data_IF_243579490643
#
_entry.id   IF_243579490643
#
_cell.length_a   1.000
_cell.length_b   1.000
_cell.length_c   1.000
_cell.angle_alpha   90.00
_cell.angle_beta   90.00
_cell.angle_gamma   90.00
#
_symmetry.space_group_name_H-M   'P 1'
#
loop_
_entity.id
_entity.type
_entity.pdbx_description
1 polymer ?
#
# COMPACT_ATOMS: atom_id res chain seq x y z
N UNK A 1 43.77 -1.34 -14.34
CA UNK A 1 42.64 -1.01 -14.23
C UNK A 1 41.91 -2.40 -14.10
N UNK A 2 40.78 -2.09 -14.11
CA UNK A 2 39.33 -3.29 -13.98
C UNK A 2 38.78 -3.07 -14.77
N UNK A 3 38.79 -4.55 -15.61
CA UNK A 3 37.72 -4.24 -16.47
C UNK A 3 36.20 -5.20 -16.12
N UNK A 4 35.48 -5.06 -16.27
CA UNK A 4 33.68 -5.05 -16.05
C UNK A 4 33.65 -6.40 -16.67
N UNK A 5 33.45 -7.70 -15.86
CA UNK A 5 32.65 -8.59 -16.29
C UNK A 5 31.64 -8.86 -17.59
N UNK A 6 30.71 -7.49 -16.93
CA UNK A 6 29.77 -7.75 -17.93
C UNK A 6 29.58 -7.32 -19.12
N UNK A 7 30.21 -5.56 -19.48
CA UNK A 7 30.22 -5.16 -20.20
C UNK A 7 31.27 -5.12 -21.07
N UNK A 8 32.60 -5.40 -20.37
CA UNK A 8 34.10 -5.57 -21.11
C UNK A 8 34.85 -4.11 -20.71
N UNK A 9 34.29 -3.11 -20.37
CA UNK A 9 34.87 -1.96 -20.30
C UNK A 9 35.35 -1.68 -19.00
N UNK A 10 36.56 -0.95 -19.58
CA UNK A 10 37.67 -0.60 -18.85
C UNK A 10 37.59 0.16 -17.86
N UNK A 11 37.64 0.39 -16.07
CA UNK A 11 37.25 1.33 -14.72
C UNK A 11 38.66 1.29 -14.62
N UNK A 12 38.95 2.50 -13.53
CA UNK A 12 39.99 2.17 -12.66
C UNK A 12 40.21 1.60 -11.40
N UNK A 13 41.67 1.29 -10.90
CA UNK A 13 41.34 0.44 -10.20
C UNK A 13 40.67 0.78 -8.51
N UNK A 14 40.57 1.69 -8.37
CA UNK A 14 39.72 2.03 -6.91
C UNK A 14 38.54 2.08 -7.41
N UNK A 15 37.28 1.75 -8.64
CA UNK A 15 36.09 1.00 -8.86
C UNK A 15 35.57 0.18 -8.08
N UNK A 16 34.69 0.65 -7.14
CA UNK A 16 33.96 -0.44 -6.49
C UNK A 16 32.78 -0.85 -7.81
N UNK A 17 32.51 -0.28 -8.95
CA UNK A 17 31.45 -0.54 -9.72
C UNK A 17 31.77 -0.24 -11.03
N UNK A 18 31.08 -0.29 -12.25
CA UNK A 18 31.28 -0.34 -13.49
C UNK A 18 30.79 1.17 -13.58
N UNK A 19 31.46 2.09 -14.46
CA UNK A 19 30.73 3.40 -14.81
C UNK A 19 29.77 3.18 -15.80
N UNK A 20 29.59 2.38 -16.70
CA UNK A 20 28.33 1.84 -17.70
C UNK A 20 27.57 1.24 -17.23
N UNK A 21 27.71 0.17 -16.71
CA UNK A 21 26.36 -1.02 -16.37
C UNK A 21 26.17 -0.97 -14.95
N UNK A 22 26.88 -0.19 -13.77
CA UNK A 22 26.54 -0.28 -12.70
C UNK A 22 26.98 -1.63 -12.01
N UNK A 23 27.63 -2.63 -12.77
CA UNK A 23 28.04 -3.94 -12.11
C UNK A 23 29.14 -4.03 -11.12
N UNK A 24 29.19 -4.48 -10.12
CA UNK A 24 30.21 -4.21 -8.75
C UNK A 24 31.90 -5.43 -9.13
N UNK A 25 32.35 -4.77 -9.37
CA UNK A 25 33.81 -5.03 -9.76
C UNK A 25 34.34 -5.56 -8.69
N UNK A 26 34.46 -6.75 -8.46
CA UNK A 26 35.63 -7.71 -7.74
C UNK A 26 36.72 -7.76 -7.82
N UNK A 27 37.66 -7.22 -6.56
CA UNK A 27 39.16 -7.02 -6.53
C UNK A 27 39.74 -8.37 -7.26
N UNK A 28 39.64 -9.36 -8.20
CA UNK A 28 40.61 -10.05 -8.47
C UNK A 28 40.06 -10.31 -10.17
N UNK A 29 40.85 -9.86 -10.91
CA UNK A 29 41.04 -10.22 -12.29
C UNK A 29 42.60 -9.74 -12.43
N UNK A 30 43.77 -10.09 -12.79
CA UNK A 30 45.39 -9.60 -12.84
C UNK A 30 45.74 -8.75 -13.88
N UNK A 31 46.66 -7.85 -13.36
CA UNK A 31 47.60 -6.87 -13.76
C UNK A 31 48.18 -8.01 -15.47
N UNK A 32 48.49 -6.66 -16.06
CA UNK A 32 49.80 -7.07 -17.19
C UNK A 32 49.64 -5.79 -17.67
N UNK A 33 50.97 -4.68 -18.14
CA UNK A 33 51.61 -3.85 -18.78
C UNK A 33 52.54 -4.46 -19.30
N UNK A 34 53.11 -3.81 -20.14
CA UNK A 34 53.07 -2.07 -20.87
C UNK A 34 53.06 -1.78 -22.59
N UNK A 35 52.97 -0.57 -22.72
CA UNK A 35 53.55 0.28 -23.23
C UNK A 35 53.14 1.59 -23.97
N UNK A 36 53.77 2.90 -24.08
CA UNK A 36 53.86 3.79 -24.53
C UNK A 36 52.78 5.09 -24.62
N UNK A 37 53.52 6.04 -23.99
CA UNK A 37 52.52 7.50 -23.92
C UNK A 37 53.32 8.36 -25.53
N UNK A 38 52.96 9.22 -25.36
CA UNK A 38 52.15 10.43 -24.59
C UNK A 38 51.41 11.71 -26.08
N UNK A 39 50.14 12.34 -24.82
CA UNK A 39 50.30 13.58 -25.32
C UNK A 39 48.44 13.82 -24.97
N UNK A 40 48.58 15.27 -24.54
CA UNK A 40 47.60 16.19 -24.36
C UNK A 40 46.56 16.06 -23.59
N UNK A 41 47.30 17.12 -22.25
CA UNK A 41 46.01 18.54 -21.93
C UNK A 41 45.42 17.70 -20.49
N UNK A 42 46.26 18.14 -19.41
CA UNK A 42 45.92 18.26 -18.33
C UNK A 42 45.23 19.95 -18.20
N UNK A 43 44.21 19.99 -17.37
CA UNK A 43 43.80 20.80 -16.05
C UNK A 43 42.56 20.13 -15.08
N UNK A 44 42.86 19.41 -14.07
CA UNK A 44 42.88 20.11 -12.46
C UNK A 44 42.08 20.22 -12.02
N UNK A 45 41.60 19.74 -10.95
CA UNK A 45 41.77 19.11 -9.54
C UNK A 45 41.17 18.34 -8.73
N UNK A 46 41.85 17.86 -7.88
CA UNK A 46 41.36 16.44 -6.95
C UNK A 46 40.19 17.09 -5.65
N UNK A 47 38.90 16.18 -5.78
CA UNK A 47 38.10 16.52 -4.76
C UNK A 47 38.59 15.41 -3.71
N UNK A 48 39.63 16.09 -2.82
CA UNK A 48 39.78 15.33 -1.56
C UNK A 48 37.97 15.51 -0.42
N UNK A 49 38.17 14.01 0.45
CA UNK A 49 36.95 14.32 1.05
C UNK A 49 37.30 15.68 2.65
N UNK A 50 36.28 17.07 2.09
CA UNK A 50 35.92 17.49 3.28
C UNK A 50 35.19 18.85 2.44
N UNK A 51 33.60 18.67 3.66
CA UNK A 51 32.94 20.39 3.92
C UNK A 51 31.64 20.21 2.93
N UNK A 52 30.71 19.62 2.99
CA UNK A 52 29.27 20.56 3.43
C UNK A 52 28.93 21.20 1.81
N UNK A 53 28.04 20.32 0.90
CA UNK A 53 27.33 21.54 0.53
C UNK A 53 27.13 20.74 -1.35
N UNK A 54 26.11 20.58 -1.56
CA UNK A 54 25.95 19.96 -3.33
C UNK A 54 26.08 18.80 -3.90
N UNK A 55 24.83 18.66 -4.36
CA UNK A 55 24.41 17.39 -5.39
C UNK A 55 25.01 15.59 -5.16
N UNK A 56 24.31 15.02 -4.27
CA UNK A 56 24.59 13.84 -4.86
C UNK A 56 23.91 12.97 -5.84
N UNK A 57 24.34 12.09 -6.62
CA UNK A 57 23.46 12.07 -8.00
C UNK A 57 22.96 11.18 -7.75
N UNK A 58 21.64 11.14 -7.25
CA UNK A 58 20.31 10.53 -6.97
C UNK A 58 20.10 9.98 -8.52
N UNK A 59 19.62 8.10 -8.55
CA UNK A 59 19.50 7.56 -9.52
C UNK A 59 18.11 8.38 -9.89
N UNK A 60 17.78 7.85 -11.16
CA UNK A 60 16.52 8.57 -11.55
C UNK A 60 15.33 7.75 -11.53
N UNK A 61 15.54 6.62 -10.77
CA UNK A 61 14.60 6.00 -10.36
C UNK A 61 13.79 6.29 -9.12
N UNK A 62 15.22 6.81 -7.92
CA UNK A 62 14.32 6.94 -6.75
C UNK A 62 14.37 8.46 -6.34
N UNK A 63 14.45 9.28 -7.28
CA UNK A 63 14.31 10.95 -7.45
C UNK A 63 13.09 10.86 -7.77
N UNK A 64 12.89 9.54 -8.83
CA UNK A 64 11.06 9.36 -9.33
C UNK A 64 9.95 9.04 -8.22
N UNK A 65 10.98 7.86 -7.13
CA UNK A 65 10.28 7.42 -6.42
C UNK A 65 9.85 8.55 -4.69
N UNK A 66 10.80 9.30 -4.64
CA UNK A 66 11.25 10.32 -3.57
C UNK A 66 9.76 11.61 -4.33
N UNK A 67 9.76 11.86 -5.41
CA UNK A 67 8.93 12.96 -5.74
C UNK A 67 7.48 12.30 -5.67
N UNK A 68 7.02 11.16 -6.02
CA UNK A 68 5.91 11.05 -6.03
C UNK A 68 5.23 10.72 -4.27
N UNK A 69 6.39 10.07 -3.84
CA UNK A 69 6.44 9.98 -2.03
C UNK A 69 6.40 11.41 -1.19
N UNK A 70 6.83 12.10 -1.67
CA UNK A 70 7.03 13.97 -1.47
C UNK A 70 5.86 14.56 -2.42
N UNK A 71 4.54 14.06 -2.74
CA UNK A 71 4.37 15.13 -3.50
C UNK A 71 3.15 15.54 -2.55
N UNK A 72 2.27 16.36 -3.20
CA UNK A 72 1.47 17.19 -2.96
C UNK A 72 0.42 16.29 -2.54
N UNK A 73 0.03 15.40 -3.78
CA UNK A 73 -1.04 14.44 -3.70
C UNK A 73 -0.85 12.94 -2.59
N UNK A 74 0.33 13.04 -2.89
CA UNK A 74 0.91 11.97 -1.57
C UNK A 74 0.77 12.39 -0.31
N UNK A 75 0.83 13.47 0.45
CA UNK A 75 0.91 14.37 1.36
C UNK A 75 -1.07 14.73 1.62
N UNK A 76 -1.80 15.10 1.44
CA UNK A 76 -2.82 15.01 0.83
C UNK A 76 -3.55 13.45 1.39
N UNK A 77 -3.66 12.66 0.79
CA UNK A 77 -4.13 10.87 1.08
C UNK A 77 -3.58 11.57 2.38
N UNK A 78 -2.26 11.29 2.93
CA UNK A 78 -2.03 10.91 4.53
C UNK A 78 -2.80 11.70 5.65
N UNK A 79 -2.82 12.92 5.32
CA UNK A 79 -3.71 14.20 6.30
C UNK A 79 -5.28 13.48 5.98
N UNK A 80 -5.74 13.47 5.22
CA UNK A 80 -7.04 13.14 5.04
C UNK A 80 -7.56 11.74 5.78
N UNK A 81 -6.22 10.43 5.32
CA UNK A 81 -6.64 9.52 5.77
C UNK A 81 -6.55 9.33 7.65
N UNK A 82 -5.46 10.22 7.79
CA UNK A 82 -5.20 10.43 9.58
C UNK A 82 -6.57 11.49 10.26
N UNK A 83 -7.24 12.12 9.40
CA UNK A 83 -8.48 13.12 10.41
C UNK A 83 -9.35 12.13 9.71
N UNK A 84 -9.80 10.96 9.08
CA UNK A 84 -11.19 9.91 8.67
C UNK A 84 -10.75 8.98 9.80
N UNK A 85 -9.64 8.73 10.40
CA UNK A 85 -9.24 7.50 11.52
C UNK A 85 -9.66 7.81 12.55
N UNK A 86 -9.16 9.51 12.63
CA UNK A 86 -9.58 10.36 14.45
C UNK A 86 -11.10 10.25 13.94
N UNK A 87 -11.69 10.19 13.37
CA UNK A 87 -13.26 10.50 13.46
C UNK A 87 -13.69 8.82 13.83
N UNK A 88 -13.04 8.16 13.02
CA UNK A 88 -13.92 6.39 12.91
C UNK A 88 -13.21 6.38 14.64
N UNK A 89 -12.38 6.62 15.11
CA UNK A 89 -11.68 6.24 16.54
C UNK A 89 -13.21 6.73 17.21
N UNK A 90 -13.20 8.21 17.24
CA UNK A 90 -13.99 8.82 18.15
C UNK A 90 -16.07 8.63 17.70
N UNK A 91 -16.46 8.05 16.98
CA UNK A 91 -17.59 7.41 16.18
C UNK A 91 -17.40 5.77 17.07
N UNK A 92 -16.34 5.25 17.33
CA UNK A 92 -16.26 3.86 17.92
C UNK A 92 -16.37 4.00 19.64
N UNK A 93 -16.37 5.42 20.16
CA UNK A 93 -16.86 6.06 21.41
C UNK A 93 -17.96 6.49 21.45
N UNK A 94 -18.76 7.40 20.78
CA UNK A 94 -19.67 7.49 20.56
C UNK A 94 -21.05 6.13 20.43
N UNK A 95 -21.35 5.78 21.26
CA UNK A 95 -22.21 4.69 21.39
C UNK A 95 -23.49 5.41 21.19
N UNK A 96 -23.70 5.52 19.65
CA UNK A 96 -24.96 5.83 19.31
C UNK A 96 -25.73 4.58 19.05
N UNK A 97 -26.03 4.56 20.11
CA UNK A 97 -27.33 3.79 20.05
C UNK A 97 -28.34 4.41 18.77
N UNK A 98 -28.23 4.06 17.44
CA UNK A 98 -28.59 4.59 16.39
C UNK A 98 -29.29 3.28 15.93
N UNK A 99 -30.94 3.09 16.99
CA UNK A 99 -31.92 2.73 16.83
C UNK A 99 -32.02 2.05 15.45
N UNK A 100 -31.90 0.89 15.64
CA UNK A 100 -32.30 -0.25 14.48
C UNK A 100 -34.35 0.49 14.40
N UNK A 101 -35.08 1.25 14.83
CA UNK A 101 -36.12 2.16 14.64
C UNK A 101 -35.88 2.47 12.76
N UNK A 102 -34.75 2.68 12.16
CA UNK A 102 -34.86 2.93 10.77
C UNK A 102 -35.63 1.79 10.42
N UNK A 103 -35.24 0.36 10.74
CA UNK A 103 -35.74 -0.82 9.72
C UNK A 103 -37.73 -1.08 10.49
N UNK A 104 -37.53 0.03 11.57
CA UNK A 104 -39.23 -0.57 12.22
C UNK A 104 -40.21 0.10 11.60
N UNK A 105 -39.81 -0.40 10.04
CA UNK A 105 -41.37 -0.29 9.29
C UNK A 105 -42.26 -1.38 9.82
N UNK A 106 -43.70 -0.81 10.02
CA UNK A 106 -44.74 -2.03 10.72
C UNK A 106 -45.02 -3.17 10.11
N UNK A 107 -43.82 -4.11 9.79
CA UNK A 107 -44.15 -5.05 9.19
C UNK A 107 -43.52 -6.06 9.85
N UNK A 108 -44.80 -7.16 10.89
CA UNK A 108 -44.40 -8.51 11.74
C UNK A 108 -43.25 -9.37 11.39
N UNK A 109 -42.94 -9.22 9.97
CA UNK A 109 -41.96 -10.23 9.55
C UNK A 109 -40.69 -9.57 10.14
N UNK A 110 -40.00 -8.77 9.90
CA UNK A 110 -39.30 -7.79 10.55
C UNK A 110 -38.54 -7.82 11.92
N UNK A 111 -39.99 -7.33 12.71
CA UNK A 111 -39.77 -7.53 14.40
C UNK A 111 -38.61 -8.85 14.66
N UNK A 112 -38.87 -9.84 14.10
CA UNK A 112 -38.27 -11.13 14.64
C UNK A 112 -36.68 -10.87 14.03
N UNK A 113 -36.46 -10.62 12.65
CA UNK A 113 -35.13 -10.54 12.13
C UNK A 113 -34.42 -8.98 13.34
N UNK A 114 -34.92 -8.15 13.42
CA UNK A 114 -34.68 -7.09 14.32
C UNK A 114 -33.87 -7.35 15.96
N UNK A 115 -34.66 -8.69 16.29
CA UNK A 115 -34.12 -9.26 17.67
C UNK A 115 -33.17 -10.11 17.69
N UNK A 116 -32.94 -10.70 16.30
CA UNK A 116 -31.78 -11.44 16.68
C UNK A 116 -30.36 -10.23 15.86
N UNK A 117 -30.79 -9.31 15.35
CA UNK A 117 -29.47 -8.70 15.05
C UNK A 117 -29.19 -7.44 16.29
N UNK A 118 -30.04 -7.60 17.17
CA UNK A 118 -30.10 -6.87 18.32
C UNK A 118 -29.14 -7.71 19.39
N UNK A 119 -29.21 -8.98 19.73
CA UNK A 119 -28.89 -10.09 20.54
C UNK A 119 -27.09 -10.16 19.94
N UNK A 120 -27.04 -9.71 18.27
CA UNK A 120 -25.80 -9.97 17.64
C UNK A 120 -24.50 -8.59 17.60
N UNK A 121 -25.54 -7.80 17.95
CA UNK A 121 -24.59 -6.34 18.46
C UNK A 121 -23.28 -6.51 19.06
N UNK A 122 -23.66 -6.81 20.32
CA UNK A 122 -22.51 -6.56 21.70
C UNK A 122 -21.14 -7.62 20.98
N UNK A 123 -21.87 -8.28 19.79
CA UNK A 123 -20.32 -9.33 19.76
C UNK A 123 -19.91 -9.03 18.41
N UNK A 124 -20.64 -8.04 17.55
CA UNK A 124 -20.01 -7.04 17.03
C UNK A 124 -18.86 -6.08 17.00
N UNK A 125 -19.66 -5.34 18.23
CA UNK A 125 -19.05 -4.33 18.64
C UNK A 125 -17.23 -4.60 19.58
N UNK A 126 -17.22 -5.75 20.42
CA UNK A 126 -16.32 -6.57 21.13
C UNK A 126 -15.27 -6.32 19.63
N UNK A 127 -15.71 -6.98 18.72
CA UNK A 127 -14.65 -7.08 17.51
C UNK A 127 -13.49 -5.96 17.06
N UNK A 128 -14.18 -5.13 17.05
CA UNK A 128 -13.88 -3.42 16.37
C UNK A 128 -12.83 -3.03 16.55
N UNK A 129 -12.39 -2.84 17.85
CA UNK A 129 -11.17 -2.88 18.41
C UNK A 129 -9.67 -3.91 17.55
N UNK A 130 -10.17 -5.19 16.92
CA UNK A 130 -8.93 -5.79 16.59
C UNK A 130 -9.05 -5.30 15.40
N UNK A 131 -10.00 -4.33 14.68
CA UNK A 131 -10.08 -3.91 13.22
C UNK A 131 -8.93 -2.49 13.14
N UNK A 132 -9.42 -1.75 14.20
CA UNK A 132 -8.29 -0.50 14.16
C UNK A 132 -6.90 -0.71 13.84
N UNK A 133 -6.32 -1.55 14.49
CA UNK A 133 -4.87 -1.59 15.02
C UNK A 133 -4.03 -1.48 13.83
N UNK A 134 -4.39 -2.37 12.29
CA UNK A 134 -4.06 -2.35 11.26
C UNK A 134 -3.98 -1.41 10.49
N UNK A 135 -5.02 -0.46 10.69
CA UNK A 135 -5.43 1.17 9.90
C UNK A 135 -4.38 1.74 10.58
N UNK A 136 -4.13 2.07 12.03
CA UNK A 136 -3.20 2.59 12.21
C UNK A 136 -1.54 2.49 12.17
N UNK A 137 -1.26 1.46 12.02
CA UNK A 137 0.31 1.07 11.49
C UNK A 137 0.31 1.03 9.55
N UNK A 138 -0.70 0.99 9.31
CA UNK A 138 -0.76 1.58 7.77
C UNK A 138 -0.59 3.05 7.94
N UNK A 139 -1.00 3.77 8.57
CA UNK A 139 -1.01 5.49 8.85
C UNK A 139 0.59 5.72 9.08
N UNK A 140 0.81 4.94 9.97
CA UNK A 140 2.25 5.12 10.06
C UNK A 140 2.79 4.90 9.32
N UNK A 141 3.07 3.93 8.75
CA UNK A 141 3.94 3.67 7.20
C UNK A 141 4.31 4.82 6.46
N UNK A 142 2.62 4.79 6.06
CA UNK A 142 2.32 6.34 4.87
C UNK A 142 3.35 7.61 5.55
N UNK A 143 3.63 7.86 6.66
CA UNK A 143 3.85 8.84 7.58
C UNK A 143 5.39 8.61 6.98
N UNK A 144 5.83 7.44 7.62
CA UNK A 144 7.56 7.13 7.44
C UNK A 144 7.95 7.59 6.00
N UNK A 145 6.91 7.07 5.38
CA UNK A 145 7.29 6.63 3.54
C UNK A 145 7.59 8.22 3.09
N UNK A 146 6.89 9.03 3.63
CA UNK A 146 6.15 10.64 3.38
C UNK A 146 7.67 11.58 3.57
N UNK A 147 8.03 11.06 5.11
CA UNK A 147 8.89 11.18 6.01
C UNK A 147 10.35 11.38 5.41
N UNK A 148 11.08 10.06 4.56
CA UNK A 148 12.24 9.57 3.89
C UNK A 148 12.40 10.33 2.60
N UNK A 149 10.94 9.95 1.44
CA UNK A 149 11.03 10.72 0.64
C UNK A 149 11.16 12.34 0.26
N UNK A 150 10.72 13.15 1.54
CA UNK A 150 11.36 14.55 1.58
C UNK A 150 12.76 15.11 1.94
N UNK A 151 13.56 14.47 2.35
CA UNK A 151 14.88 14.65 2.40
C UNK A 151 15.17 14.17 1.48
N UNK A 152 16.44 15.39 0.12
CA UNK A 152 16.83 14.47 -0.34
C UNK A 152 18.00 14.36 -0.56
N UNK A 153 18.52 14.53 1.05
CA UNK A 153 20.02 14.20 1.25
C UNK A 153 20.36 12.61 1.84
N UNK A 154 19.21 12.14 2.21
CA UNK A 154 19.22 10.48 2.74
C UNK A 154 19.09 10.00 1.73
N UNK A 155 20.27 9.51 0.78
CA UNK A 155 20.37 8.80 0.09
C UNK A 155 21.16 7.40 0.99
N UNK A 156 20.71 5.76 1.48
CA UNK A 156 19.40 5.25 0.73
C UNK A 156 17.96 5.65 1.01
N UNK A 157 17.39 5.79 -0.33
CA UNK A 157 15.52 5.84 0.71
C UNK A 157 15.27 4.71 1.75
N UNK A 158 14.80 5.29 2.87
CA UNK A 158 14.43 4.24 3.79
C UNK A 158 13.43 3.21 3.08
N UNK A 159 13.03 1.87 3.30
CA UNK A 159 11.92 1.21 3.04
C UNK A 159 11.30 0.92 4.19
N UNK A 160 11.51 1.23 5.53
CA UNK A 160 10.76 1.07 6.68
C UNK A 160 9.58 1.70 6.67
N UNK A 161 8.74 2.27 6.12
CA UNK A 161 7.49 2.52 5.93
C UNK A 161 6.56 1.95 4.81
N UNK A 162 7.16 1.65 3.93
CA UNK A 162 6.64 0.29 2.98
C UNK A 162 6.89 -1.22 4.07
N UNK A 163 7.91 -1.60 4.57
CA UNK A 163 7.55 -2.62 5.63
C UNK A 163 6.39 -2.53 6.61
N UNK A 164 6.32 -1.48 7.30
CA UNK A 164 4.89 -1.37 8.14
C UNK A 164 3.88 -1.77 7.07
N UNK A 165 3.43 -0.75 6.25
CA UNK A 165 2.19 -1.09 5.14
C UNK A 165 2.05 -2.72 4.99
N UNK A 166 3.19 -3.43 4.26
CA UNK A 166 2.99 -4.78 4.24
C UNK A 166 2.70 -5.39 5.46
N UNK A 167 3.17 -5.30 6.55
CA UNK A 167 2.83 -5.92 7.83
C UNK A 167 1.14 -5.63 8.31
N UNK A 168 0.78 -4.61 8.20
CA UNK A 168 -0.58 -3.70 8.24
C UNK A 168 -1.37 -4.45 7.67
N UNK A 169 -1.14 -5.15 6.21
CA UNK A 169 -2.11 -5.16 5.19
C UNK A 169 -2.30 -6.97 5.37
N UNK A 170 -1.08 -7.62 6.26
CA UNK A 170 -0.59 -9.00 6.50
C UNK A 170 -1.68 -8.76 7.16
N UNK A 171 -2.00 -8.08 8.97
CA UNK A 171 -2.65 -8.61 10.09
C UNK A 171 -4.33 -8.13 9.23
N UNK A 172 -4.52 -7.06 8.19
CA UNK A 172 -6.17 -7.27 7.84
C UNK A 172 -6.29 -8.27 7.46
N UNK A 173 -5.90 -8.81 6.39
CA UNK A 173 -5.79 -10.59 6.03
C UNK A 173 -5.70 -11.51 6.94
N UNK A 174 -5.54 -11.68 8.12
CA UNK A 174 -5.75 -12.87 9.16
C UNK A 174 -6.91 -12.12 10.17
N UNK A 175 -7.23 -10.96 10.19
CA UNK A 175 -8.21 -10.26 10.61
C UNK A 175 -9.93 -11.12 10.21
N UNK A 176 -9.40 -10.83 8.64
CA UNK A 176 -10.44 -11.23 7.14
C UNK A 176 -10.99 -12.56 7.91
N UNK A 177 -9.73 -13.44 7.99
CA UNK A 177 -10.52 -14.76 8.02
C UNK A 177 -10.45 -15.05 9.61
N UNK A 178 -10.92 -14.43 10.12
CA UNK A 178 -11.73 -14.82 11.47
C UNK A 178 -13.12 -14.57 11.17
N UNK A 179 -13.63 -13.39 10.12
CA UNK A 179 -15.19 -13.59 9.74
C UNK A 179 -15.73 -14.74 9.33
N UNK A 180 -15.10 -15.56 8.32
CA UNK A 180 -15.89 -16.96 8.38
C UNK A 180 -16.43 -17.60 9.11
N UNK A 181 -15.66 -17.82 10.15
CA UNK A 181 -15.24 -18.21 11.71
C UNK A 181 -16.35 -18.06 12.71
N UNK A 182 -16.45 -16.60 12.36
CA UNK A 182 -17.64 -16.02 13.23
C UNK A 182 -19.45 -16.17 12.60
N UNK A 183 -18.83 -16.66 11.17
CA UNK A 183 -20.48 -16.04 10.52
C UNK A 183 -21.17 -17.83 10.75
N UNK A 184 -19.89 -18.77 10.91
CA UNK A 184 -19.95 -20.34 10.82
C UNK A 184 -20.68 -20.69 12.32
N UNK A 185 -20.45 -19.50 13.58
CA UNK A 185 -20.73 -19.79 14.93
C UNK A 185 -21.91 -18.94 14.67
N UNK A 186 -22.49 -17.97 14.11
CA UNK A 186 -23.38 -17.49 14.10
C UNK A 186 -24.32 -18.26 13.24
N UNK A 187 -24.35 -18.92 12.23
CA UNK A 187 -25.60 -19.83 11.57
C UNK A 187 -25.89 -21.15 12.94
N UNK A 188 -24.62 -21.53 13.68
CA UNK A 188 -24.84 -22.17 14.72
C UNK A 188 -26.11 -22.00 15.88
N UNK A 189 -25.70 -20.92 16.19
CA UNK A 189 -26.44 -19.98 17.52
C UNK A 189 -27.88 -19.54 16.75
N UNK A 190 -27.71 -19.51 15.26
CA UNK A 190 -29.38 -19.07 14.94
C UNK A 190 -29.81 -20.67 14.99
N UNK A 191 -29.40 -21.64 14.87
CA UNK A 191 -29.95 -22.96 14.35
C UNK A 191 -30.64 -23.19 16.05
N UNK A 192 -30.24 -22.80 16.61
CA UNK A 192 -30.85 -23.28 17.98
C UNK A 192 -31.84 -22.37 18.37
N UNK A 193 -31.88 -21.31 17.85
CA UNK A 193 -32.84 -19.98 18.05
C UNK A 193 -33.90 -20.55 17.44
N UNK A 194 -33.55 -20.80 16.30
CA UNK A 194 -35.32 -21.36 15.31
C UNK A 194 -36.01 -22.97 16.02
N UNK A 195 -35.30 -23.43 16.42
CA UNK A 195 -36.42 -24.17 17.52
C UNK A 195 -36.87 -23.78 18.55
N UNK A 196 -37.43 -21.92 18.26
CA UNK A 196 -37.84 -21.51 19.23
C UNK A 196 -39.46 -21.02 18.80
N UNK A 197 -39.21 -21.39 17.15
CA UNK A 197 -41.09 -21.21 16.67
C UNK A 197 -40.42 -20.11 15.03
N UNK A 198 -39.44 -19.71 14.83
CA UNK A 198 -38.89 -19.45 13.80
C UNK A 198 -40.02 -20.16 12.05
N UNK A 199 -40.88 -19.20 11.36
CA UNK A 199 -40.89 -19.66 9.83
C UNK A 199 -39.95 -20.17 9.14
N UNK A 200 -40.48 -21.07 8.41
CA UNK A 200 -38.86 -21.74 7.51
C UNK A 200 -38.36 -20.94 6.27
N UNK A 201 -39.01 -19.42 6.30
CA UNK A 201 -38.89 -18.66 5.24
C UNK A 201 -37.75 -17.77 5.62
N UNK A 202 -38.26 -17.30 7.11
CA UNK A 202 -36.50 -16.12 7.97
C UNK A 202 -35.72 -17.07 7.86
N UNK A 203 -35.42 -18.28 8.25
CA UNK A 203 -34.28 -19.29 8.34
C UNK A 203 -34.06 -19.51 7.02
N UNK A 204 -34.52 -19.45 5.98
CA UNK A 204 -33.86 -19.71 4.19
C UNK A 204 -33.34 -18.29 4.00
N UNK A 205 -33.89 -17.48 4.59
CA UNK A 205 -33.67 -15.85 3.86
C UNK A 205 -31.99 -15.51 4.71
N UNK A 206 -32.07 -16.14 6.32
CA UNK A 206 -31.27 -15.28 6.71
C UNK A 206 -29.67 -16.12 5.99
N UNK A 207 -29.91 -17.36 5.78
CA UNK A 207 -28.73 -18.81 4.87
C UNK A 207 -28.42 -18.04 4.07
N UNK A 208 -29.36 -17.55 2.99
CA UNK A 208 -28.92 -17.05 1.93
C UNK A 208 -28.12 -15.73 1.92
N UNK A 209 -28.52 -14.85 2.68
CA UNK A 209 -28.01 -13.69 3.30
C UNK A 209 -26.71 -14.20 3.90
N UNK A 210 -26.25 -15.11 4.36
CA UNK A 210 -25.03 -15.35 4.86
C UNK A 210 -24.05 -15.81 3.98
N UNK A 211 -24.69 -16.82 2.69
CA UNK A 211 -23.80 -17.03 1.86
C UNK A 211 -23.33 -16.09 0.83
N UNK A 212 -24.52 -14.82 0.27
CA UNK A 212 -24.08 -14.01 -0.36
C UNK A 212 -22.75 -13.43 0.17
N UNK A 213 -22.63 -12.68 1.68
CA UNK A 213 -21.58 -12.26 2.58
C UNK A 213 -20.68 -13.27 2.04
N UNK A 214 -20.21 -14.79 2.69
CA UNK A 214 -19.62 -15.22 2.09
C UNK A 214 -18.83 -15.09 0.48
N UNK A 215 -19.51 -15.09 -0.33
CA UNK A 215 -18.90 -14.97 -1.76
C UNK A 215 -18.41 -13.56 -1.68
N UNK A 216 -18.58 -12.67 -1.07
CA UNK A 216 -18.63 -11.29 -1.27
C UNK A 216 -16.71 -11.03 -0.64
N UNK A 217 -16.92 -11.97 0.41
CA UNK A 217 -15.64 -11.37 1.15
C UNK A 217 -14.46 -12.45 0.48
N UNK A 218 -14.37 -12.84 -0.98
CA UNK A 218 -12.95 -13.01 -1.63
C UNK A 218 -13.01 -11.90 -2.15
N UNK A 219 -13.30 -10.72 -2.48
CA UNK A 219 -12.82 -9.41 -3.01
C UNK A 219 -11.97 -8.63 -2.16
N UNK A 220 -12.23 -8.24 -0.73
CA UNK A 220 -10.90 -7.76 -0.03
C UNK A 220 -9.78 -9.02 0.46
N UNK A 221 -9.68 -10.21 0.24
CA UNK A 221 -8.62 -10.56 0.18
C UNK A 221 -7.90 -10.29 -1.02
N UNK A 222 -8.00 -10.68 -2.06
CA UNK A 222 -7.53 -10.18 -3.23
C UNK A 222 -7.16 -8.90 -3.21
N UNK A 223 -7.48 -7.72 -2.66
CA UNK A 223 -7.46 -6.08 -2.49
C UNK A 223 -6.07 -6.17 -1.67
N UNK A 224 -5.73 -6.74 -0.70
CA UNK A 224 -5.09 -6.67 0.42
C UNK A 224 -3.93 -7.79 0.21
N UNK A 225 -4.02 -8.96 -0.90
CA UNK A 225 -2.94 -9.58 -1.75
C UNK A 225 -1.92 -8.40 -2.75
N UNK A 226 -3.52 -7.77 -2.98
CA UNK A 226 -2.78 -6.65 -4.36
C UNK A 226 -1.76 -5.59 -3.26
N UNK A 227 -2.11 -5.01 -2.43
CA UNK A 227 -1.40 -4.10 -1.61
C UNK A 227 -0.14 -4.67 -1.50
N UNK A 228 -0.05 -5.83 -0.73
CA UNK A 228 1.38 -6.20 -0.54
C UNK A 228 1.80 -6.67 -1.38
N UNK A 229 1.88 -6.97 -2.80
CA UNK A 229 2.55 -6.79 -4.19
C UNK A 229 2.96 -5.37 -4.30
N UNK A 230 2.09 -4.44 -3.99
CA UNK A 230 2.49 -3.23 -4.56
C UNK A 230 3.85 -3.00 -3.46
N UNK A 231 3.75 -2.69 -1.91
CA UNK A 231 4.35 -2.92 -1.43
C UNK A 231 5.83 -3.22 -1.45
N UNK A 232 5.83 -4.66 -2.02
CA UNK A 232 7.15 -5.20 -2.54
C UNK A 232 7.35 -4.78 -3.47
N UNK A 233 6.88 -4.41 -4.34
CA UNK A 233 7.52 -3.61 -5.80
C UNK A 233 8.37 -2.70 -5.41
N UNK A 234 7.36 -1.53 -4.88
CA UNK A 234 8.10 -0.23 -4.68
C UNK A 234 9.58 -0.55 -3.53
N UNK A 235 9.62 -1.33 -2.73
CA UNK A 235 10.57 -1.95 -2.02
C UNK A 235 11.77 -2.27 -2.89
N UNK A 236 11.25 -3.31 -3.69
CA UNK A 236 12.12 -4.18 -4.90
C UNK A 236 12.86 -2.49 -5.70
N UNK A 237 11.83 -1.69 -6.09
CA UNK A 237 12.68 -0.90 -6.84
C UNK A 237 13.64 0.49 -6.38
N UNK A 238 13.33 0.95 -4.82
CA UNK A 238 14.03 1.24 -4.06
C UNK A 238 15.61 0.31 -4.20
N UNK A 239 15.43 -0.72 -3.45
CA UNK A 239 16.57 -1.28 -2.98
C UNK A 239 17.15 -1.72 -3.95
N UNK A 240 16.49 -2.13 -5.58
CA UNK A 240 17.62 -2.40 -6.58
C UNK A 240 18.15 -1.04 -7.68
N UNK A 241 17.12 0.08 -7.44
CA UNK A 241 17.43 1.39 -8.38
C UNK A 241 16.75 0.54 -9.84
N UNK A 242 16.24 -0.50 -9.83
CA UNK A 242 15.54 -0.97 -11.15
C UNK A 242 14.31 -0.53 -11.20
N UNK A 243 13.93 0.13 -12.13
CA UNK A 243 12.14 0.88 -12.58
C UNK A 243 11.15 -0.56 -12.95
N UNK A 244 10.37 -0.32 -11.82
CA UNK A 244 9.05 -1.74 -11.88
C UNK A 244 7.98 -0.67 -12.28
N UNK A 245 6.84 -1.04 -12.88
CA UNK A 245 5.30 -0.60 -13.28
C UNK A 245 4.53 -1.85 -12.87
N UNK A 246 5.03 -2.95 -12.23
CA UNK A 246 4.31 -4.07 -11.52
C UNK A 246 3.07 -3.70 -10.83
N UNK A 247 2.23 -2.11 -10.94
CA UNK A 247 1.40 -2.46 -10.04
C UNK A 247 0.31 -2.87 -10.29
N UNK A 248 -0.34 -4.03 -9.16
CA UNK A 248 -1.48 -4.22 -9.42
C UNK A 248 -3.04 -3.28 -10.01
N UNK A 249 -3.75 -3.53 -11.14
CA UNK A 249 -4.64 -2.24 -11.77
C UNK A 249 -5.96 -2.69 -10.82
N UNK A 250 -6.29 -3.71 -10.26
CA UNK A 250 -7.11 -4.31 -9.39
C UNK A 250 -7.72 -3.36 -8.33
N UNK A 251 -6.10 -2.86 -7.54
CA UNK A 251 -6.08 -2.34 -6.30
C UNK A 251 -6.55 -1.16 -6.80
N UNK A 252 -6.21 -0.39 -8.09
CA UNK A 252 -6.64 0.77 -8.56
C UNK A 252 -7.98 1.18 -8.92
N UNK A 253 -8.90 -0.05 -9.78
CA UNK A 253 -10.00 -0.34 -10.08
C UNK A 253 -11.09 -0.30 -8.30
N UNK A 254 -10.20 -1.10 -7.65
CA UNK A 254 -10.95 -1.20 -6.08
C UNK A 254 -10.92 -0.02 -5.20
N UNK A 255 -10.20 0.84 -5.45
CA UNK A 255 -9.59 1.60 -4.83
C UNK A 255 -11.27 2.63 -5.06
N UNK A 256 -10.73 2.86 -6.30
CA UNK A 256 -11.98 3.74 -6.94
C UNK A 256 -13.88 3.52 -6.72
N UNK A 257 -14.27 1.63 -6.48
CA UNK A 257 -15.17 1.22 -5.69
C UNK A 257 -15.14 1.80 -4.76
N UNK A 258 -14.24 1.44 -3.74
CA UNK A 258 -13.95 1.60 -2.14
C UNK A 258 -14.65 3.10 -2.03
N UNK A 259 -14.03 4.03 -2.97
CA UNK A 259 -14.49 5.63 -2.66
C UNK A 259 -15.61 5.97 -3.11
N UNK A 260 -16.84 5.30 -4.16
CA UNK A 260 -18.02 5.10 -4.29
C UNK A 260 -19.05 4.40 -3.39
N UNK A 261 -18.38 3.42 -2.93
CA UNK A 261 -19.05 2.88 -1.72
C UNK A 261 -19.13 3.27 -0.32
N UNK A 262 -18.36 4.23 0.29
CA UNK A 262 -17.95 5.29 1.13
C UNK A 262 -19.06 6.14 0.69
N UNK A 263 -19.72 6.85 -0.06
CA UNK A 263 -20.25 7.31 -0.25
C UNK A 263 -21.78 6.88 0.21
N UNK A 264 -21.90 5.99 -0.30
CA UNK A 264 -23.37 5.01 0.17
C UNK A 264 -23.57 5.05 1.89
N UNK A 265 -22.51 5.43 2.28
CA UNK A 265 -22.75 5.45 3.96
C UNK A 265 -22.63 7.05 4.30
N UNK A 266 -22.68 7.87 3.21
CA UNK A 266 -23.28 9.18 3.73
C UNK A 266 -23.72 10.23 5.04
N UNK A 267 -24.78 9.18 4.69
CA UNK A 267 -26.20 9.49 5.84
C UNK A 267 -25.79 9.17 7.32
N UNK A 268 -25.09 8.02 7.39
CA UNK A 268 -24.37 7.27 8.93
C UNK A 268 -23.36 7.61 9.13
N UNK A 269 -21.99 7.71 7.90
CA UNK A 269 -20.77 7.62 8.30
C UNK A 269 -20.69 9.60 8.48
N UNK A 270 -21.27 10.70 7.60
CA UNK A 270 -21.21 12.15 7.48
C UNK A 270 -19.70 12.13 6.84
N UNK A 271 -19.53 13.03 7.26
CA UNK A 271 -17.91 13.54 6.80
C UNK A 271 -16.47 12.28 6.80
N UNK A 272 -16.71 11.91 7.61
CA UNK A 272 -16.10 10.73 7.35
C UNK A 272 -15.81 9.68 6.30
N UNK A 273 -17.45 9.69 5.94
CA UNK A 273 -17.68 8.91 4.84
C UNK A 273 -16.76 9.42 3.26
N UNK A 274 -17.14 11.07 3.61
CA UNK A 274 -16.16 12.10 2.28
C UNK A 274 -14.99 11.67 2.67
N UNK A 275 -14.48 11.94 3.80
CA UNK A 275 -13.16 11.57 3.93
C UNK A 275 -12.12 9.96 3.16
N UNK A 276 -13.00 9.06 3.67
CA UNK A 276 -12.40 7.97 3.22
C UNK A 276 -12.58 8.13 1.82
N UNK A 277 -13.58 8.11 0.74
CA UNK A 277 -13.74 8.30 -0.33
C UNK A 277 -12.66 9.18 -1.04
N UNK A 278 -12.36 10.52 -0.56
CA UNK A 278 -11.31 11.27 -1.14
C UNK A 278 -9.89 10.44 -0.83
N UNK A 279 -9.56 9.70 0.03
CA UNK A 279 -8.56 8.97 0.39
C UNK A 279 -8.53 7.72 -0.88
N UNK A 280 -9.34 7.11 -0.96
CA UNK A 280 -9.00 6.24 -1.96
C UNK A 280 -8.37 6.49 -3.26
N UNK A 281 -9.63 7.78 -3.58
CA UNK A 281 -9.54 8.08 -5.08
C UNK A 281 -7.50 8.76 -4.91
N UNK A 282 -7.75 9.63 -3.88
CA UNK A 282 -5.88 10.52 -4.21
C UNK A 282 -5.12 9.02 -4.27
N UNK A 283 -5.06 7.67 -3.44
CA UNK A 283 -4.43 6.80 -3.32
C UNK A 283 -4.43 6.04 -4.75
N UNK A 284 -5.51 6.04 -5.48
CA UNK A 284 -5.34 5.78 -6.87
C UNK A 284 -5.24 6.33 -7.79
N UNK A 285 -4.98 7.22 -7.81
CA UNK A 285 -4.34 8.63 -8.35
C UNK A 285 -2.71 8.67 -8.12
N UNK A 286 -2.30 8.31 -7.14
CA UNK A 286 -0.82 8.19 -6.77
C UNK A 286 -0.26 6.83 -7.19
N UNK A 287 -1.22 5.29 -6.85
CA UNK A 287 -0.34 4.65 -7.95
C UNK A 287 -0.40 4.63 -9.17
N UNK A 288 -1.50 5.00 -10.15
CA UNK A 288 -1.55 5.36 -11.62
C UNK A 288 -0.62 6.22 -12.01
N UNK A 289 -0.11 7.47 -11.27
CA UNK A 289 1.68 8.19 -11.75
C UNK A 289 2.51 7.34 -11.69
N UNK A 290 2.96 6.72 -9.85
CA UNK A 290 3.78 5.76 -10.22
C UNK A 290 4.31 4.49 -11.24
N UNK A 291 2.96 4.04 -11.86
CA UNK A 291 2.70 3.23 -12.67
C UNK A 291 3.36 3.92 -14.14
N UNK A 292 3.15 5.01 -14.38
CA UNK A 292 3.01 6.00 -15.33
C UNK A 292 4.95 6.39 -15.51
N UNK A 293 5.10 7.07 -14.48
CA UNK A 293 6.51 7.16 -14.60
C UNK A 293 7.99 6.15 -14.48
N UNK A 294 7.13 5.45 -13.67
CA UNK A 294 8.09 3.69 -14.12
C UNK A 294 7.92 3.28 -15.17
N UNK A 295 6.75 3.17 -16.40
CA UNK A 295 6.66 2.42 -17.66
C UNK A 295 8.15 3.80 -18.03
N UNK A 296 7.69 4.92 -17.85
CA UNK A 296 8.50 5.94 -18.75
C UNK A 296 9.90 5.35 -18.69
N UNK A 297 10.34 5.47 -17.40
CA UNK A 297 11.81 5.43 -17.10
C UNK A 297 12.17 3.85 -17.27
N UNK A 298 11.62 2.67 -17.85
CA UNK A 298 11.58 1.68 -18.68
C UNK A 298 12.08 1.75 -20.12
N UNK A 299 11.04 2.38 -20.50
CA UNK A 299 11.24 2.93 -21.87
C UNK A 299 12.33 3.61 -21.77
N UNK A 300 12.57 4.75 -21.72
CA UNK A 300 13.97 5.42 -21.91
C UNK A 300 15.08 4.89 -21.28
N UNK A 301 15.07 3.96 -20.74
CA UNK A 301 16.52 3.13 -20.46
C UNK A 301 16.75 2.03 -21.46
N UNK A 302 15.45 1.65 -21.79
CA UNK A 302 15.79 0.32 -23.54
C UNK A 302 15.85 1.57 -24.73
N UNK A 303 15.76 2.42 -25.15
CA UNK A 303 16.12 3.25 -26.41
C UNK A 303 17.56 4.04 -25.84
N UNK A 304 18.38 4.40 -24.84
CA UNK A 304 19.48 4.62 -24.99
C UNK A 304 20.57 3.71 -24.56
N UNK A 305 20.12 2.84 -24.41
CA UNK A 305 21.13 1.42 -24.62
C UNK A 305 21.14 0.30 -26.17
N UNK A 306 20.23 0.84 -26.62
CA UNK A 306 20.22 0.22 -28.26
C UNK A 306 21.17 1.17 -28.99
N UNK A 307 22.52 0.14 -29.59
CA UNK A 307 23.37 0.66 -30.49
C UNK A 307 22.98 0.82 -31.80
N UNK A 308 23.06 1.91 -32.06
CA UNK A 308 22.65 2.65 -33.57
C UNK A 308 23.83 1.88 -34.69
#
# INVERSE_FOLDING_TARGET
MKICSKCGIQNSDLAAFCSSCGTALTENSQQTNPNNNPSGQQFGQPMGYNQFGQGQYLSPVISAVKSLGSSVLFLSAIIIYTVSLLFSGISSFSNTTSDISFYKYDVEYYEEIIKVLEKLLPYITAFSLIVIAPSILFCIGMWQFYNASRNPTDAPLSTSGLKLIKISSIISLASLALIPIFIIYLIINISTIVDTGYSSIVTATLIGFIIGILLILVLPVFYYIGIIKIAKTITNTILTGVPSNDISGFVIVMNYIMGGFSLLSLSTGGIGALLNASFFILISIGLTQYKKTMTQLIYNNYYTNTPT
#
